data_IF_736992887820
#
_entry.id   IF_736992887820
#
_cell.length_a   1.000
_cell.length_b   1.000
_cell.length_c   1.000
_cell.angle_alpha   90.00
_cell.angle_beta   90.00
_cell.angle_gamma   90.00
#
_symmetry.space_group_name_H-M   'P 1'
#
loop_
_entity.id
_entity.type
_entity.pdbx_description
1 polymer ?
#
# COMPACT_ATOMS: atom_id res chain seq x y z
N UNK A 1 -18.45 6.66 11.55
CA UNK A 1 -17.57 5.24 11.92
C UNK A 1 -17.70 4.47 11.24
N UNK A 2 -18.18 3.63 9.89
CA UNK A 2 -17.89 2.71 8.77
C UNK A 2 -16.31 3.16 8.38
N UNK A 3 -15.78 4.27 8.24
CA UNK A 3 -14.83 4.56 7.42
C UNK A 3 -13.53 4.77 8.28
N UNK A 4 -13.73 4.62 9.52
CA UNK A 4 -12.86 4.56 10.79
C UNK A 4 -12.39 3.31 10.73
N UNK A 5 -13.37 2.41 10.94
CA UNK A 5 -12.63 1.01 10.91
C UNK A 5 -12.15 0.37 10.30
N UNK A 6 -12.70 1.27 9.14
CA UNK A 6 -12.10 0.22 7.56
C UNK A 6 -10.68 1.08 8.18
N UNK A 7 -10.62 1.92 7.74
CA UNK A 7 -9.28 2.79 8.06
C UNK A 7 -8.35 2.17 8.87
N UNK A 8 -9.14 2.06 10.33
CA UNK A 8 -8.09 1.23 11.32
C UNK A 8 -7.65 -0.17 11.21
N UNK A 9 -8.20 -1.01 10.64
CA UNK A 9 -7.89 -2.14 9.45
C UNK A 9 -6.84 -2.04 8.97
N UNK A 10 -7.13 -1.33 8.03
CA UNK A 10 -5.84 -0.77 6.74
C UNK A 10 -4.38 -0.67 7.30
N UNK A 11 -4.41 0.23 8.59
CA UNK A 11 -3.48 1.18 9.32
C UNK A 11 -2.68 0.09 10.02
N UNK A 12 -3.59 -1.36 10.43
CA UNK A 12 -2.83 -2.12 11.00
C UNK A 12 -2.30 -2.86 10.16
N UNK A 13 -3.13 -3.54 9.21
CA UNK A 13 -2.06 -4.89 8.30
C UNK A 13 -1.17 -3.54 7.33
N UNK A 14 -1.05 -2.59 7.28
CA UNK A 14 -0.43 -1.52 6.36
C UNK A 14 1.35 -1.75 7.01
N UNK A 15 1.25 -1.57 8.55
CA UNK A 15 2.34 -1.08 9.37
C UNK A 15 2.66 -2.71 10.00
N UNK A 16 1.73 -3.46 9.93
CA UNK A 16 2.27 -5.20 10.19
C UNK A 16 3.39 -5.87 8.73
N UNK A 17 2.29 -5.45 8.00
CA UNK A 17 3.34 -5.47 6.70
C UNK A 17 4.62 -5.26 6.30
N UNK A 18 4.42 -3.58 6.56
CA UNK A 18 5.68 -2.86 5.91
C UNK A 18 6.51 -3.58 7.02
N UNK A 19 6.30 -3.54 8.35
CA UNK A 19 7.47 -3.99 9.27
C UNK A 19 8.05 -5.92 8.96
N UNK A 20 6.89 -6.50 8.32
CA UNK A 20 7.50 -7.66 8.21
C UNK A 20 8.44 -7.66 7.16
N UNK A 21 8.12 -6.88 6.20
CA UNK A 21 8.87 -6.46 4.80
C UNK A 21 9.94 -5.87 4.97
N UNK A 22 10.50 -4.84 5.58
CA UNK A 22 11.48 -4.45 6.45
C UNK A 22 12.60 -5.72 7.06
N UNK A 23 12.05 -6.40 8.18
CA UNK A 23 12.92 -7.20 9.11
C UNK A 23 13.23 -8.66 8.24
N UNK A 24 12.43 -9.06 7.41
CA UNK A 24 12.35 -9.79 6.68
C UNK A 24 13.00 -10.39 5.31
N UNK A 25 12.61 -9.19 4.56
CA UNK A 25 12.81 -8.34 3.29
C UNK A 25 14.02 -7.80 3.01
N UNK A 26 13.79 -6.90 3.74
CA UNK A 26 14.91 -5.66 3.07
C UNK A 26 16.10 -5.07 4.21
N UNK A 27 15.99 -6.10 5.19
CA UNK A 27 17.24 -5.51 5.91
C UNK A 27 18.00 -7.00 6.10
N UNK A 28 17.67 -8.07 5.60
CA UNK A 28 18.82 -9.55 5.06
C UNK A 28 19.06 -8.89 4.17
N UNK A 29 18.78 -8.51 3.03
CA UNK A 29 19.09 -8.83 1.41
C UNK A 29 19.52 -7.47 1.08
N UNK A 30 19.03 -6.14 1.37
CA UNK A 30 19.43 -5.36 0.71
C UNK A 30 21.35 -4.55 1.05
N UNK A 31 21.86 -5.53 2.03
CA UNK A 31 23.49 -5.28 2.46
C UNK A 31 23.34 -4.00 2.69
N UNK A 32 24.66 -3.36 3.22
CA UNK A 32 24.93 -2.07 3.58
C UNK A 32 24.97 -0.82 3.08
N UNK A 33 25.52 -1.25 1.89
CA UNK A 33 25.23 -0.30 1.21
C UNK A 33 23.97 -0.01 -0.01
N UNK A 34 22.71 -0.76 0.21
CA UNK A 34 21.17 -1.16 -0.25
C UNK A 34 21.35 -1.07 -1.85
N UNK A 35 20.08 -1.19 -2.41
CA UNK A 35 19.61 -1.61 -3.41
C UNK A 35 20.64 -0.44 -5.11
N UNK A 36 21.62 -1.36 -4.97
CA UNK A 36 22.31 -0.79 -6.24
C UNK A 36 21.96 -0.79 -7.77
N UNK A 37 20.91 -1.66 -7.60
CA UNK A 37 20.92 -1.60 -9.36
C UNK A 37 18.92 -1.72 -9.59
N UNK A 38 18.10 -1.18 -10.50
CA UNK A 38 17.26 -1.08 -10.83
C UNK A 38 16.28 -2.59 -10.30
N UNK A 39 16.74 -3.92 -11.27
CA UNK A 39 16.08 -4.90 -10.40
C UNK A 39 15.79 -5.24 -9.22
N UNK A 40 17.25 -4.81 -8.39
CA UNK A 40 17.33 -5.31 -7.14
C UNK A 40 16.36 -4.53 -6.51
N UNK A 41 15.86 -2.86 -6.50
CA UNK A 41 15.06 -1.77 -5.98
C UNK A 41 13.63 -2.36 -6.67
N UNK A 42 13.19 -2.92 -7.33
CA UNK A 42 12.11 -3.90 -7.86
C UNK A 42 11.64 -5.06 -6.91
N UNK A 43 12.58 -5.59 -7.02
CA UNK A 43 12.11 -6.63 -6.22
C UNK A 43 12.08 -6.61 -4.55
N UNK A 44 13.35 -5.66 -4.18
CA UNK A 44 13.35 -5.84 -2.33
C UNK A 44 12.29 -4.56 -1.97
N UNK A 45 12.20 -4.11 -2.89
CA UNK A 45 11.63 -2.29 -2.60
C UNK A 45 9.96 -2.68 -2.68
N UNK A 46 9.89 -1.98 -4.48
CA UNK A 46 8.48 -1.97 -4.85
C UNK A 46 7.61 -3.20 -5.07
N UNK A 47 7.82 -4.17 -5.24
CA UNK A 47 7.36 -5.81 -5.44
C UNK A 47 7.23 -6.30 -3.77
N UNK A 48 8.17 -6.03 -2.94
CA UNK A 48 7.20 -6.16 -1.58
C UNK A 48 6.44 -5.29 -1.03
N UNK A 49 6.13 -4.18 -1.02
CA UNK A 49 5.61 -2.66 -0.93
C UNK A 49 4.61 -2.92 -1.74
N UNK A 50 4.38 -3.61 -2.95
CA UNK A 50 3.14 -3.56 -3.96
C UNK A 50 2.23 -4.69 -3.29
N UNK A 51 2.75 -5.98 -2.59
CA UNK A 51 2.21 -6.66 -1.48
C UNK A 51 1.41 -6.04 -0.22
N UNK A 52 2.37 -5.30 0.49
CA UNK A 52 1.77 -4.27 1.83
C UNK A 52 0.71 -3.75 1.13
N UNK A 53 0.58 -2.99 0.26
CA UNK A 53 -0.69 -2.09 -0.30
C UNK A 53 -2.05 -2.87 -0.64
N UNK A 54 -1.72 -3.94 -1.75
CA UNK A 54 -2.86 -4.76 -1.93
C UNK A 54 -3.44 -4.93 -0.71
N UNK A 55 -2.74 -6.02 0.00
CA UNK A 55 -3.20 -6.41 1.60
C UNK A 55 -4.01 -5.40 2.42
N UNK A 56 -3.25 -4.20 2.49
CA UNK A 56 -3.87 -2.60 3.61
C UNK A 56 -5.38 -2.92 2.74
N UNK A 57 -5.26 -2.27 1.51
CA UNK A 57 -6.40 -2.08 0.45
C UNK A 57 -7.34 -2.96 1.15
N UNK A 58 -7.13 -4.41 0.81
CA UNK A 58 -8.39 -5.51 0.63
C UNK A 58 -8.74 -5.76 2.33
N UNK A 59 -7.44 -5.61 2.91
CA UNK A 59 -8.25 -5.46 4.37
C UNK A 59 -9.37 -4.54 4.96
N UNK A 60 -9.33 -3.65 4.39
CA UNK A 60 -9.82 -2.14 4.52
C UNK A 60 -11.21 -2.02 3.94
N UNK A 61 -11.28 -2.32 2.34
CA UNK A 61 -12.34 -3.20 1.94
C UNK A 61 -13.10 -3.76 2.26
N UNK A 62 -12.75 -4.93 2.96
CA UNK A 62 -13.27 -6.15 3.39
C UNK A 62 -14.14 -5.78 4.57
N UNK A 63 -14.03 -4.70 5.37
CA UNK A 63 -14.09 -4.69 6.51
C UNK A 63 -15.60 -2.84 6.15
N UNK A 64 -15.66 -2.74 5.28
CA UNK A 64 -16.12 -1.89 4.85
C UNK A 64 -18.09 -1.94 5.02
N UNK A 65 -18.43 -1.89 5.67
CA UNK A 65 -19.86 -2.37 6.03
C UNK A 65 -21.13 -2.11 4.63
N UNK A 66 -22.04 -2.63 4.29
CA UNK A 66 -23.07 -2.62 3.80
C UNK A 66 -23.94 -0.85 4.42
N UNK A 67 -25.03 -0.80 3.57
CA UNK A 67 -24.78 -0.26 2.17
C UNK A 67 -23.61 0.44 1.65
N UNK A 68 -22.63 1.21 2.46
CA UNK A 68 -21.79 1.78 1.88
C UNK A 68 -20.68 1.63 0.82
N UNK A 69 -20.86 0.13 0.78
CA UNK A 69 -20.05 -0.59 -0.25
C UNK A 69 -20.93 -0.45 -1.74
N UNK A 70 -21.90 -0.13 -1.88
CA UNK A 70 -22.68 0.30 -3.31
C UNK A 70 -22.66 1.43 -3.86
N UNK A 71 -21.88 2.74 -2.51
CA UNK A 71 -21.69 3.62 -3.17
C UNK A 71 -19.73 3.81 -3.50
N UNK A 72 -19.64 3.74 -5.21
CA UNK A 72 -18.31 2.87 -5.31
C UNK A 72 -17.32 4.43 -4.69
N UNK A 73 -17.78 5.17 -4.87
CA UNK A 73 -16.71 6.43 -4.29
C UNK A 73 -16.35 6.23 -2.88
N UNK A 74 -17.33 6.17 -1.64
CA UNK A 74 -17.30 5.56 -0.50
C UNK A 74 -16.24 4.29 -0.27
N UNK A 75 -16.51 3.34 -1.06
CA UNK A 75 -15.70 1.99 -1.16
C UNK A 75 -14.29 2.47 -1.08
N UNK A 76 -14.10 2.75 -2.46
CA UNK A 76 -12.68 3.45 -2.86
C UNK A 76 -12.02 4.45 -1.52
N UNK A 77 -12.71 5.21 -1.07
CA UNK A 77 -12.29 6.06 -0.03
C UNK A 77 -11.86 4.90 1.78
N UNK A 78 -12.58 4.13 1.55
CA UNK A 78 -13.04 3.36 2.66
C UNK A 78 -11.27 2.01 2.43
N UNK A 79 -10.76 1.80 0.93
CA UNK A 79 -10.00 1.03 0.98
C UNK A 79 -8.43 1.82 0.62
N UNK A 80 -8.75 3.00 -0.25
CA UNK A 80 -7.50 3.69 -0.32
C UNK A 80 -6.85 4.71 -0.30
N UNK A 81 -7.23 5.31 1.01
CA UNK A 81 -7.09 6.18 1.92
C UNK A 81 -5.46 5.85 2.64
N UNK A 82 -6.07 4.94 3.46
CA UNK A 82 -4.85 4.55 4.11
C UNK A 82 -3.37 4.46 3.48
N UNK A 83 -3.38 3.62 2.18
CA UNK A 83 -2.29 3.55 1.51
C UNK A 83 -1.44 4.97 0.38
N UNK A 84 -2.90 5.65 0.46
CA UNK A 84 -2.46 6.88 -0.07
C UNK A 84 -1.81 7.96 1.27
N UNK A 85 -2.62 8.08 2.44
CA UNK A 85 -2.00 8.46 3.17
C UNK A 85 -0.91 8.73 3.65
N UNK A 86 -0.02 7.24 3.50
CA UNK A 86 1.08 6.73 3.93
C UNK A 86 1.95 7.56 3.14
N UNK A 87 1.62 7.02 1.96
CA UNK A 87 2.70 7.79 0.79
C UNK A 87 2.69 9.42 0.79
N UNK A 88 1.86 10.17 1.20
CA UNK A 88 2.02 11.15 1.56
C UNK A 88 2.56 11.43 2.85
N UNK A 89 2.57 10.80 3.75
CA UNK A 89 3.41 11.22 4.58
C UNK A 89 4.84 10.45 4.52
N UNK A 90 4.89 9.71 4.09
CA UNK A 90 6.72 9.23 3.13
C UNK A 90 7.10 10.34 2.67
N UNK A 91 6.06 11.05 1.52
CA UNK A 91 6.66 12.18 1.16
C UNK A 91 7.23 13.31 2.15
N UNK A 92 6.26 13.62 3.45
CA UNK A 92 6.05 14.84 4.06
C UNK A 92 7.47 14.37 4.81
N UNK A 93 8.04 13.69 5.11
CA UNK A 93 8.45 13.12 6.21
C UNK A 93 10.00 12.65 6.07
N UNK A 94 10.44 12.50 4.44
CA UNK A 94 11.54 12.40 3.71
C UNK A 94 11.43 12.69 2.21
N UNK A 95 11.59 14.10 1.84
CA UNK A 95 11.16 14.48 0.83
C UNK A 95 12.48 14.14 0.08
N UNK A 96 13.68 14.32 0.80
CA UNK A 96 15.28 13.46 0.14
C UNK A 96 15.29 12.51 -0.27
N UNK A 97 14.48 11.54 -0.04
CA UNK A 97 14.49 10.02 -0.56
C UNK A 97 13.34 9.92 -1.99
N UNK A 98 12.53 10.59 -2.03
CA UNK A 98 11.03 11.45 -2.69
C UNK A 98 11.02 12.55 -3.37
N UNK A 99 12.02 12.44 -3.98
CA UNK A 99 11.78 13.81 -5.00
C UNK A 99 10.37 13.42 -6.14
N UNK A 100 9.72 14.70 -6.25
CA UNK A 100 8.09 14.74 -6.80
C UNK A 100 8.63 14.99 -8.64
N UNK A 101 9.30 15.49 -8.55
CA UNK A 101 10.04 15.41 -10.47
C UNK A 101 11.14 14.32 -10.39
N UNK A 102 11.26 13.24 -9.80
CA UNK A 102 12.17 11.92 -9.39
C UNK A 102 11.56 11.05 -10.29
N UNK A 103 12.03 9.47 -10.74
CA UNK A 103 11.65 8.74 -11.00
C UNK A 103 11.44 7.96 -10.10
N UNK A 104 11.51 7.67 -9.06
CA UNK A 104 11.17 7.04 -7.70
C UNK A 104 10.20 7.01 -6.95
N UNK A 105 9.87 8.25 -7.42
CA UNK A 105 8.00 9.10 -7.10
C UNK A 105 7.09 8.41 -8.09
N UNK A 106 7.34 8.51 -9.11
CA UNK A 106 6.18 7.41 -10.01
C UNK A 106 6.47 6.40 -9.85
N UNK A 107 7.77 5.66 -9.74
CA UNK A 107 7.59 4.28 -9.37
C UNK A 107 6.75 4.11 -7.73
N UNK A 108 7.02 4.86 -6.86
CA UNK A 108 6.10 4.85 -5.70
C UNK A 108 4.86 4.54 -5.88
N UNK A 109 4.16 5.30 -6.97
CA UNK A 109 3.13 6.40 -6.98
C UNK A 109 2.39 5.40 -8.27
N UNK A 110 3.23 4.19 -9.06
CA UNK A 110 2.84 3.36 -9.77
C UNK A 110 2.65 2.44 -9.35
N UNK A 111 3.16 1.65 -8.19
CA UNK A 111 2.82 0.79 -6.82
C UNK A 111 1.85 1.04 -5.67
N UNK A 112 1.66 2.59 -6.07
CA UNK A 112 0.43 2.40 -4.70
C UNK A 112 -1.15 2.15 -5.68
N UNK A 113 -0.94 2.82 -6.66
CA UNK A 113 -2.18 2.85 -7.96
C UNK A 113 -2.27 1.55 -8.29
N UNK A 114 -1.28 0.56 -8.50
CA UNK A 114 -2.01 -0.89 -9.03
C UNK A 114 -1.60 -1.38 -7.83
N UNK A 115 -1.63 -1.44 -6.72
CA UNK A 115 -1.56 -2.22 -5.12
C UNK A 115 -3.32 -1.75 -4.65
N UNK A 116 -3.56 -0.71 -4.84
CA UNK A 116 -4.76 -0.29 -4.58
C UNK A 116 -5.96 -0.90 -5.60
N UNK A 117 -5.57 -0.90 -7.07
CA UNK A 117 -6.54 -1.67 -8.36
C UNK A 117 -6.63 -2.75 -7.30
N UNK A 118 -5.30 -3.51 -7.43
CA UNK A 118 -5.44 -5.29 -7.53
C UNK A 118 -6.34 -5.23 -5.77
N UNK A 119 -6.08 -4.24 -4.80
CA UNK A 119 -6.29 -4.71 -3.63
C UNK A 119 -8.21 -4.99 -3.56
N UNK A 120 -8.46 -4.00 -4.69
CA UNK A 120 -9.99 -3.79 -4.89
C UNK A 120 -10.53 -5.38 -6.05
N UNK A 121 -10.23 -5.13 -6.33
CA UNK A 121 -9.98 -6.40 -7.30
C UNK A 121 -10.32 -7.95 -6.91
N UNK A 122 -9.24 -7.95 -5.63
CA UNK A 122 -9.50 -9.26 -5.01
C UNK A 122 -10.67 -9.21 -4.06
N UNK A 123 -11.08 -8.07 -3.73
CA UNK A 123 -12.21 -7.80 -2.76
C UNK A 123 -13.60 -8.22 -3.62
N UNK A 124 -13.26 -7.72 -4.90
CA UNK A 124 -14.70 -8.19 -5.75
C UNK A 124 -14.07 -10.26 -6.04
N UNK A 125 -13.22 -10.20 -6.15
CA UNK A 125 -13.41 -12.03 -6.73
C UNK A 125 -13.81 -12.87 -5.22
N UNK A 126 -13.32 -12.56 -4.13
CA UNK A 126 -13.45 -13.27 -2.98
C UNK A 126 -15.21 -13.13 -2.79
N UNK A 127 -15.67 -11.91 -2.77
CA UNK A 127 -16.77 -11.78 -3.00
C UNK A 127 -17.93 -12.52 -3.52
N UNK A 128 -17.46 -12.69 -5.05
CA UNK A 128 -18.31 -13.73 -6.20
C UNK A 128 -17.96 -15.09 -5.59
N UNK A 129 -17.48 -15.55 -4.75
CA UNK A 129 -17.09 -17.05 -4.49
C UNK A 129 -18.01 -17.21 -3.12
#
# INVERSE_FOLDING_TARGET
>A
MALVRSWAVGIVVLVVAEYLQMTLVYGPLAGPEGVGSFGAALALVHLPNLVCVVLATWAAARVHPEPWREMPARHLAAACTVPAAAQVLLLALRPDVLDLAGPAFWMSTGVLLAGCAAGLLLDRLVWTS
#
